data_IF_403417313474
#
_entry.id   IF_403417313474
#
_cell.length_a   1.000
_cell.length_b   1.000
_cell.length_c   1.000
_cell.angle_alpha   90.00
_cell.angle_beta   90.00
_cell.angle_gamma   90.00
#
_symmetry.space_group_name_H-M   'P 1'
#
loop_
_entity.id
_entity.type
_entity.pdbx_description
1 polymer ?
#
# COMPACT_ATOMS: atom_id res chain seq x y z
N UNK A 1 -5.57 9.45 3.22
CA UNK A 1 -5.82 10.53 1.88
C UNK A 1 -4.69 10.06 1.24
N UNK A 2 -5.25 9.51 -0.53
CA UNK A 2 -4.71 8.92 -1.15
C UNK A 2 -3.46 9.46 -1.83
N UNK A 3 -2.49 10.00 -1.15
CA UNK A 3 -1.10 10.24 -1.42
C UNK A 3 0.63 9.45 -1.48
N UNK A 4 1.10 9.71 -2.44
CA UNK A 4 2.18 8.70 -2.51
C UNK A 4 1.56 7.28 -3.07
N UNK A 5 2.61 6.37 -2.12
CA UNK A 5 2.61 4.99 -2.57
C UNK A 5 1.27 3.99 -1.19
N UNK A 6 0.43 5.62 -0.27
CA UNK A 6 -0.21 4.91 0.12
C UNK A 6 -1.41 4.69 -0.23
N UNK A 7 -1.52 4.91 -1.69
CA UNK A 7 -2.86 4.66 -2.73
C UNK A 7 -2.60 3.22 -3.17
N UNK A 8 -1.14 2.89 -3.19
CA UNK A 8 -0.35 1.75 -3.88
C UNK A 8 -1.11 0.38 -2.97
N UNK A 9 -0.75 0.42 -1.41
CA UNK A 9 -0.71 -0.16 -0.04
C UNK A 9 -2.51 -0.11 0.21
N UNK A 10 -3.13 0.81 0.20
CA UNK A 10 -4.55 0.11 1.26
C UNK A 10 -5.28 -0.05 0.00
N UNK A 11 -6.15 -0.42 0.27
CA UNK A 11 -7.78 -1.04 -0.50
C UNK A 11 -8.46 -0.48 -0.09
N UNK A 12 -8.88 0.91 -0.22
CA UNK A 12 -10.03 1.81 0.72
C UNK A 12 -11.38 0.43 0.89
N UNK A 13 -12.20 0.32 1.76
CA UNK A 13 -12.80 -0.73 2.26
C UNK A 13 -12.83 -2.34 2.19
N UNK A 14 -11.64 -2.37 2.02
CA UNK A 14 -11.03 -3.93 2.14
C UNK A 14 -9.68 -4.05 3.75
N UNK A 15 -8.93 -2.73 3.24
CA UNK A 15 -7.47 -2.88 4.14
C UNK A 15 -7.36 -1.76 4.74
N UNK A 16 -8.41 -0.84 4.94
CA UNK A 16 -8.77 0.17 5.82
C UNK A 16 -9.38 1.35 4.83
N UNK A 17 -8.98 2.63 5.01
CA UNK A 17 -10.09 3.56 4.57
C UNK A 17 -9.14 4.78 3.88
N UNK A 18 -9.18 4.99 2.56
CA UNK A 18 -8.54 6.17 1.97
C UNK A 18 -9.72 7.65 2.05
N UNK A 19 -9.13 8.32 3.24
CA UNK A 19 -10.21 9.52 3.44
C UNK A 19 -9.52 10.46 2.30
N UNK A 20 -10.07 11.54 2.21
CA UNK A 20 -9.67 12.81 1.25
C UNK A 20 -8.88 13.55 2.10
N UNK A 21 -8.49 14.33 0.87
CA UNK A 21 -7.37 15.30 1.76
C UNK A 21 -8.00 16.38 2.10
N UNK A 22 -7.35 17.03 3.51
CA UNK A 22 -8.00 17.94 4.70
C UNK A 22 -9.05 17.60 5.12
N UNK A 23 -9.71 16.54 5.20
CA UNK A 23 -10.72 16.35 6.00
C UNK A 23 -10.77 15.94 7.13
N UNK A 24 -11.21 16.58 7.99
CA UNK A 24 -11.04 15.99 9.82
C UNK A 24 -12.30 14.98 10.11
N UNK A 25 -13.59 15.28 9.81
CA UNK A 25 -14.82 15.29 9.68
C UNK A 25 -14.82 13.65 9.46
N UNK A 26 -14.31 13.66 7.52
CA UNK A 26 -13.81 12.08 7.22
C UNK A 26 -13.09 11.38 8.52
N UNK A 27 -11.82 11.76 8.57
CA UNK A 27 -10.81 10.81 9.50
C UNK A 27 -11.85 10.33 11.26
N UNK A 28 -12.38 11.70 11.52
CA UNK A 28 -13.25 10.90 12.68
C UNK A 28 -14.18 10.38 12.44
N UNK A 29 -15.15 9.99 11.30
CA UNK A 29 -16.19 9.13 11.02
C UNK A 29 -15.57 7.73 10.55
N UNK A 30 -14.43 7.73 9.66
CA UNK A 30 -13.82 6.68 9.14
C UNK A 30 -12.86 5.85 10.84
N UNK A 31 -12.71 6.51 11.45
CA UNK A 31 -12.13 6.17 13.15
C UNK A 31 -13.59 5.75 14.05
N UNK A 32 -14.10 6.03 13.66
CA UNK A 32 -15.61 5.67 14.69
C UNK A 32 -16.06 4.86 14.34
N UNK A 33 -16.26 4.52 12.93
CA UNK A 33 -16.56 3.18 12.00
C UNK A 33 -16.18 1.97 12.45
N UNK A 34 -14.44 2.49 12.09
CA UNK A 34 -13.80 1.25 12.64
C UNK A 34 -13.58 0.88 14.55
N UNK A 35 -13.76 1.80 15.56
CA UNK A 35 -14.31 1.84 17.02
C UNK A 35 -15.60 0.82 17.10
N UNK A 36 -16.41 0.77 16.22
CA UNK A 36 -17.72 0.54 16.41
C UNK A 36 -17.88 -0.54 15.66
N UNK A 37 -17.53 -1.35 14.90
CA UNK A 37 -17.81 -2.30 14.10
C UNK A 37 -16.22 -3.09 14.38
N UNK A 38 -16.22 -4.04 15.65
CA UNK A 38 -15.16 -5.02 16.02
C UNK A 38 -14.89 -5.82 14.66
N UNK A 39 -15.90 -6.46 13.83
CA UNK A 39 -15.99 -7.49 12.84
C UNK A 39 -15.09 -7.29 11.80
N UNK A 40 -15.51 -5.59 11.24
CA UNK A 40 -14.92 -4.71 10.48
C UNK A 40 -13.21 -4.63 10.54
N UNK A 41 -12.91 -4.12 11.60
CA UNK A 41 -12.20 -3.72 12.52
C UNK A 41 -10.83 -5.33 12.63
N UNK A 42 -11.61 -6.36 12.79
CA UNK A 42 -10.84 -7.76 12.78
C UNK A 42 -10.41 -8.13 10.88
N UNK A 43 -11.90 -7.59 10.29
CA UNK A 43 -10.99 -8.28 8.72
C UNK A 43 -9.79 -7.32 7.88
N UNK A 44 -10.33 -5.80 8.42
CA UNK A 44 -9.15 -4.42 8.34
C UNK A 44 -8.04 -4.82 8.27
N UNK A 45 -7.67 -5.19 9.41
CA UNK A 45 -6.08 -5.99 10.14
C UNK A 45 -5.79 -7.11 9.22
N UNK A 46 -6.58 -8.00 9.09
CA UNK A 46 -6.02 -9.64 8.69
C UNK A 46 -5.80 -8.59 7.25
N UNK A 47 -6.46 -7.85 6.32
CA UNK A 47 -6.47 -7.93 4.75
C UNK A 47 -5.02 -6.75 5.10
N UNK A 48 -5.48 -6.13 6.06
CA UNK A 48 -3.78 -4.46 5.95
C UNK A 48 -2.55 -5.32 6.45
N UNK A 49 -2.45 -6.24 7.03
CA UNK A 49 -1.40 -7.08 7.42
C UNK A 49 -0.92 -7.52 6.15
N UNK A 50 -1.69 -8.66 5.72
CA UNK A 50 -1.01 -9.07 4.25
C UNK A 50 -0.64 -8.75 3.18
N UNK A 51 -1.35 -7.54 2.42
CA UNK A 51 -0.92 -6.36 1.76
C UNK A 51 0.48 -5.59 2.57
N UNK A 52 0.94 -5.74 3.76
CA UNK A 52 1.78 -5.17 3.94
C UNK A 52 3.15 -6.02 4.10
N UNK A 53 2.99 -7.27 3.81
CA UNK A 53 3.99 -8.09 3.90
C UNK A 53 4.89 -8.10 3.11
N UNK A 54 4.74 -7.56 1.60
CA UNK A 54 5.54 -7.33 0.71
C UNK A 54 6.35 -6.50 0.82
N UNK A 55 6.23 -5.25 1.09
CA UNK A 55 6.45 -3.34 1.34
C UNK A 55 7.56 -3.55 2.49
N UNK A 56 8.42 -4.68 2.45
CA UNK A 56 10.26 -5.08 3.52
C UNK A 56 11.20 -3.99 2.71
N UNK A 57 12.06 -3.55 2.99
CA UNK A 57 13.64 -3.40 3.09
C UNK A 57 13.98 -4.14 2.49
N UNK A 58 13.88 -4.87 2.39
CA UNK A 58 14.54 -6.18 1.87
C UNK A 58 14.46 -6.74 0.11
N UNK A 59 12.73 -6.72 0.12
CA UNK A 59 11.95 -7.07 -0.84
C UNK A 59 12.58 -5.77 -1.96
N UNK A 60 12.54 -4.32 -1.12
CA UNK A 60 12.05 -3.44 -2.08
C UNK A 60 14.18 -3.07 -2.65
N UNK A 61 14.86 -4.04 -1.96
CA UNK A 61 16.42 -3.53 -2.41
C UNK A 61 16.51 -4.97 -3.24
N UNK A 62 16.17 -5.87 -3.23
CA UNK A 62 16.14 -7.04 -3.96
C UNK A 62 15.39 -6.61 -5.55
N UNK A 63 13.96 -6.20 -5.24
CA UNK A 63 13.78 -5.93 -6.39
C UNK A 63 14.57 -4.40 -7.32
N UNK A 64 15.40 -3.62 -6.67
CA UNK A 64 15.80 -2.22 -7.16
C UNK A 64 17.32 -2.81 -7.67
N UNK A 65 17.74 -4.06 -7.18
CA UNK A 65 19.04 -4.52 -7.69
C UNK A 65 19.15 -5.87 -8.78
N UNK A 66 17.52 -6.19 -9.17
CA UNK A 66 16.83 -7.05 -10.33
C UNK A 66 16.97 -5.95 -11.38
N UNK A 67 16.46 -5.08 -11.05
CA UNK A 67 16.45 -4.05 -12.28
C UNK A 67 17.82 -3.28 -12.71
N UNK A 68 18.76 -2.88 -12.13
CA UNK A 68 19.78 -2.40 -12.02
C UNK A 68 20.63 -3.53 -12.79
N UNK A 69 20.46 -4.83 -12.42
CA UNK A 69 21.23 -5.92 -13.59
C UNK A 69 20.82 -5.73 -14.54
N UNK A 70 19.68 -6.06 -14.82
CA UNK A 70 18.72 -6.45 -15.65
C UNK A 70 19.16 -5.25 -17.13
N UNK A 71 19.33 -3.52 -16.45
CA UNK A 71 19.72 -2.33 -17.37
C UNK A 71 21.16 -2.62 -17.82
N UNK A 72 22.15 -3.11 -16.98
CA UNK A 72 23.16 -3.55 -17.38
C UNK A 72 24.05 -4.65 -18.30
N UNK A 73 22.69 -5.40 -18.31
CA UNK A 73 23.44 -6.82 -18.90
C UNK A 73 22.95 -6.63 -20.14
N UNK A 74 22.25 -5.22 -20.66
CA UNK A 74 21.19 -4.91 -22.23
C UNK A 74 20.70 -5.84 -22.76
N UNK A 75 19.84 -6.63 -21.19
CA UNK A 75 19.41 -7.84 -21.46
C UNK A 75 18.14 -7.53 -22.74
N UNK A 76 17.29 -6.42 -22.61
CA UNK A 76 15.86 -5.69 -22.55
C UNK A 76 15.76 -4.27 -23.00
N UNK A 77 15.90 -3.86 -23.92
CA UNK A 77 16.00 -2.17 -23.85
C UNK A 77 14.76 -1.87 -23.84
N UNK A 78 13.24 -2.59 -23.97
CA UNK A 78 12.36 -2.23 -23.94
C UNK A 78 11.87 -2.35 -22.20
N UNK A 79 12.58 -2.80 -21.67
CA UNK A 79 12.39 -3.34 -19.63
C UNK A 79 12.96 -2.17 -19.22
N UNK A 80 13.60 -1.46 -20.24
CA UNK A 80 14.23 0.04 -18.97
C UNK A 80 13.39 1.12 -18.97
N UNK A 81 12.18 0.64 -19.34
CA UNK A 81 11.00 2.17 -18.84
C UNK A 81 10.53 1.62 -17.78
N UNK A 82 10.02 1.83 -16.80
CA UNK A 82 8.47 2.00 -15.94
C UNK A 82 7.94 1.02 -15.42
#
# INVERSE_FOLDING_TARGET
TPVGGLSHIVSSGRSGFLVSERDPDGFAAAVKTILSDRELAERFAIEARRRAEPFTWSTTAADFLKLYECLVNERYPELCTC
#
